data_IF_377638047700
#
_entry.id   IF_377638047700
#
_cell.length_a   1.000
_cell.length_b   1.000
_cell.length_c   1.000
_cell.angle_alpha   90.00
_cell.angle_beta   90.00
_cell.angle_gamma   90.00
#
_symmetry.space_group_name_H-M   'P 1'
#
loop_
_entity.id
_entity.type
_entity.pdbx_description
1 polymer ?
#
# COMPACT_ATOMS: atom_id res chain seq x y z
N UNK A 1 -23.54 45.21 13.57
CA UNK A 1 -25.53 44.14 13.34
C UNK A 1 -25.26 44.04 12.28
N UNK A 2 -25.22 45.09 10.85
CA UNK A 2 -25.33 44.47 9.36
C UNK A 2 -25.06 43.20 9.24
N UNK A 3 -23.40 42.61 9.26
CA UNK A 3 -22.97 42.19 8.98
C UNK A 3 -23.69 40.57 9.49
N UNK A 4 -24.30 40.82 11.11
CA UNK A 4 -25.14 39.77 11.81
C UNK A 4 -26.46 39.20 10.48
N UNK A 5 -27.10 40.45 10.37
CA UNK A 5 -28.28 40.28 9.80
C UNK A 5 -27.95 39.75 8.18
N UNK A 6 -27.40 40.14 7.65
CA UNK A 6 -27.03 39.85 6.37
C UNK A 6 -26.74 38.09 5.94
N UNK A 7 -26.11 37.72 7.18
CA UNK A 7 -25.57 36.18 7.23
C UNK A 7 -26.74 35.36 7.79
N UNK A 8 -27.88 36.15 8.20
CA UNK A 8 -29.23 35.44 8.90
C UNK A 8 -29.97 35.46 7.92
N UNK A 9 -30.03 36.30 7.22
CA UNK A 9 -31.27 36.16 5.80
C UNK A 9 -30.16 35.15 4.27
N UNK A 10 -29.17 35.44 4.41
CA UNK A 10 -28.66 34.15 3.86
C UNK A 10 -28.83 32.62 4.62
N UNK A 11 -29.18 33.02 5.73
CA UNK A 11 -29.53 31.35 6.46
C UNK A 11 -30.94 31.40 6.15
N UNK A 12 -32.07 32.27 5.76
CA UNK A 12 -33.04 32.05 5.80
C UNK A 12 -33.64 31.48 4.13
N UNK A 13 -32.84 32.32 3.51
CA UNK A 13 -33.15 31.83 2.11
C UNK A 13 -32.90 30.50 1.35
N UNK A 14 -32.05 29.52 1.92
CA UNK A 14 -31.54 28.29 1.91
C UNK A 14 -31.92 27.34 2.87
N UNK A 15 -32.27 26.24 2.69
CA UNK A 15 -32.95 25.04 3.76
C UNK A 15 -32.30 24.20 3.34
N UNK A 16 -30.80 24.45 3.50
CA UNK A 16 -30.04 23.57 3.44
C UNK A 16 -29.70 22.73 4.97
N UNK A 17 -28.99 21.59 5.03
CA UNK A 17 -28.81 21.05 6.12
C UNK A 17 -27.77 21.80 7.22
N UNK A 18 -27.14 22.12 6.54
CA UNK A 18 -26.05 22.80 7.18
C UNK A 18 -26.52 24.28 7.66
N UNK A 19 -27.15 24.85 7.60
CA UNK A 19 -28.21 26.05 7.90
C UNK A 19 -29.31 26.04 8.68
N UNK A 20 -30.26 24.67 8.67
CA UNK A 20 -31.17 24.41 9.56
C UNK A 20 -30.01 23.87 10.68
N UNK A 21 -29.34 23.12 11.04
CA UNK A 21 -28.71 22.96 12.11
C UNK A 21 -27.60 24.47 12.93
N UNK A 22 -27.69 25.10 12.52
CA UNK A 22 -27.01 26.27 12.51
C UNK A 22 -27.89 27.11 13.42
N UNK A 23 -29.42 27.50 12.86
CA UNK A 23 -30.22 27.98 12.86
C UNK A 23 -30.82 26.96 14.53
N UNK A 24 -30.87 25.40 14.27
CA UNK A 24 -31.54 24.75 15.66
C UNK A 24 -30.26 24.85 16.97
N UNK A 25 -29.11 24.66 16.82
CA UNK A 25 -28.05 25.36 17.62
C UNK A 25 -28.29 26.82 18.43
N UNK A 26 -28.81 27.99 17.52
CA UNK A 26 -28.82 29.03 18.28
C UNK A 26 -30.15 29.12 19.15
N UNK A 27 -31.46 28.32 18.88
CA UNK A 27 -32.57 28.25 18.88
C UNK A 27 -32.22 27.33 20.54
N UNK A 28 -31.79 26.21 20.69
CA UNK A 28 -31.46 25.38 22.10
C UNK A 28 -30.50 26.43 22.68
N UNK A 29 -29.55 26.97 22.43
CA UNK A 29 -28.13 27.97 23.13
C UNK A 29 -29.42 29.09 23.58
N UNK A 30 -29.81 29.82 23.03
CA UNK A 30 -30.84 30.77 24.22
C UNK A 30 -32.28 30.64 24.29
N UNK A 31 -32.79 29.27 24.20
CA UNK A 31 -33.87 28.66 24.36
C UNK A 31 -34.54 28.93 26.11
N UNK A 32 -33.39 28.88 26.84
CA UNK A 32 -33.46 29.06 28.24
C UNK A 32 -33.95 31.01 28.56
N UNK A 33 -33.02 31.34 28.24
CA UNK A 33 -33.55 33.06 28.22
C UNK A 33 -34.67 33.74 27.37
N UNK A 34 -34.65 33.16 26.26
CA UNK A 34 -36.41 33.17 25.43
C UNK A 34 -37.35 32.87 26.10
N UNK A 35 -37.17 31.93 26.52
CA UNK A 35 -38.53 31.21 27.53
C UNK A 35 -39.05 32.13 28.95
N UNK A 36 -38.04 32.23 29.68
CA UNK A 36 -37.83 33.28 30.54
C UNK A 36 -38.52 34.06 30.52
N UNK A 37 -38.17 35.48 29.00
CA UNK A 37 -38.45 36.70 28.71
C UNK A 37 -40.15 36.69 28.08
N UNK A 38 -40.33 35.41 27.48
CA UNK A 38 -41.37 35.29 26.70
C UNK A 38 -41.15 35.87 24.92
N UNK A 39 -39.72 35.66 24.97
CA UNK A 39 -39.40 36.36 23.43
C UNK A 39 -39.34 35.52 22.42
N UNK A 40 -39.97 34.47 22.80
CA UNK A 40 -39.68 33.12 21.56
C UNK A 40 -40.49 33.42 20.17
N UNK A 41 -41.51 34.39 20.37
CA UNK A 41 -42.20 35.13 19.11
C UNK A 41 -41.47 36.02 18.11
N UNK A 42 -40.72 36.63 18.83
CA UNK A 42 -40.12 37.78 18.44
C UNK A 42 -39.23 36.66 17.33
N UNK A 43 -38.34 36.54 18.28
CA UNK A 43 -36.92 35.87 17.98
C UNK A 43 -37.26 34.75 16.71
N UNK A 44 -38.67 34.08 16.33
CA UNK A 44 -39.48 33.37 15.05
C UNK A 44 -38.96 34.21 13.88
N UNK A 45 -39.80 34.98 14.17
CA UNK A 45 -40.03 36.03 12.91
C UNK A 45 -38.62 37.02 12.43
N UNK A 46 -37.64 36.85 13.63
CA UNK A 46 -35.87 37.61 13.39
C UNK A 46 -35.25 36.28 12.18
N UNK A 47 -35.17 34.87 12.78
CA UNK A 47 -34.59 33.90 12.74
C UNK A 47 -35.41 33.27 11.24
N UNK A 48 -36.67 33.82 11.06
CA UNK A 48 -37.30 33.32 9.81
C UNK A 48 -37.66 31.90 10.05
N UNK A 49 -38.13 31.26 11.32
CA UNK A 49 -38.08 30.02 11.99
C UNK A 49 -39.64 29.42 12.33
N UNK A 50 -40.43 29.44 11.94
CA UNK A 50 -42.18 28.64 11.84
C UNK A 50 -42.00 28.43 13.55
N UNK A 51 -42.83 29.23 14.45
CA UNK A 51 -42.92 29.75 15.88
C UNK A 51 -42.99 28.27 16.55
N UNK A 52 -43.78 26.97 15.95
CA UNK A 52 -44.11 25.93 16.46
C UNK A 52 -42.58 24.96 16.66
N UNK A 53 -41.94 25.71 14.99
CA UNK A 53 -40.64 24.54 15.04
C UNK A 53 -39.43 24.76 15.99
N UNK A 54 -39.96 26.06 16.42
CA UNK A 54 -38.94 27.12 17.14
C UNK A 54 -39.16 26.56 18.75
N UNK A 55 -40.49 26.17 19.07
CA UNK A 55 -40.79 25.59 20.40
C UNK A 55 -40.29 24.24 20.41
N UNK A 56 -40.47 23.66 19.51
CA UNK A 56 -40.13 22.10 19.30
C UNK A 56 -38.34 22.18 19.76
N UNK A 57 -37.56 23.14 18.92
CA UNK A 57 -36.07 23.02 19.24
C UNK A 57 -35.98 23.65 20.50
N UNK A 58 -36.56 24.83 21.29
CA UNK A 58 -36.26 25.11 22.37
C UNK A 58 -36.36 24.29 23.43
N UNK A 59 -37.31 22.95 23.17
CA UNK A 59 -37.98 21.95 24.18
C UNK A 59 -36.31 20.89 24.31
N UNK A 60 -36.08 20.80 22.88
CA UNK A 60 -34.89 19.41 22.44
C UNK A 60 -33.83 19.93 22.94
N UNK A 61 -33.23 19.66 24.05
CA UNK A 61 -31.64 19.81 24.52
C UNK A 61 -30.97 19.37 23.74
N UNK A 62 -29.52 20.81 23.94
CA UNK A 62 -28.81 20.37 22.87
C UNK A 62 -27.78 19.79 23.01
N UNK A 63 -28.00 18.43 23.39
CA UNK A 63 -28.25 17.01 22.88
C UNK A 63 -29.04 16.94 21.45
N UNK A 64 -28.19 17.37 20.13
CA UNK A 64 -27.71 16.37 19.40
C UNK A 64 -27.50 15.14 20.84
N UNK A 65 -28.10 14.06 21.22
CA UNK A 65 -28.08 13.00 21.94
C UNK A 65 -27.99 12.14 20.86
N UNK A 66 -26.43 11.83 20.66
CA UNK A 66 -25.97 10.67 19.69
C UNK A 66 -26.72 9.77 19.47
N UNK A 67 -27.59 9.89 18.23
CA UNK A 67 -29.03 9.29 17.60
C UNK A 67 -28.18 7.33 18.02
N UNK A 68 -29.10 7.28 18.87
CA UNK A 68 -28.98 5.68 19.48
C UNK A 68 -27.92 5.01 18.87
N UNK A 69 -27.23 4.26 18.79
CA UNK A 69 -26.38 3.47 17.97
C UNK A 69 -26.89 2.45 17.92
N UNK A 70 -27.03 2.04 16.74
CA UNK A 70 -27.97 1.06 16.46
C UNK A 70 -27.31 -0.08 17.36
N UNK A 71 -28.01 -1.19 17.43
CA UNK A 71 -27.15 -2.86 18.51
C UNK A 71 -26.15 -3.35 17.44
N UNK A 72 -26.47 -3.37 15.94
CA UNK A 72 -25.69 -3.94 14.83
C UNK A 72 -23.67 -2.93 14.96
N UNK A 73 -24.67 -1.67 15.51
CA UNK A 73 -22.70 -0.69 15.03
C UNK A 73 -21.84 -1.45 15.60
N UNK A 74 -20.55 -1.50 14.81
CA UNK A 74 -19.77 -1.41 15.16
C UNK A 74 -18.48 -1.07 16.57
N UNK A 75 -18.21 -1.69 17.45
CA UNK A 75 -17.42 -1.06 18.02
C UNK A 75 -16.44 -0.08 17.77
N UNK A 76 -15.70 0.53 19.15
CA UNK A 76 -15.32 1.56 18.57
C UNK A 76 -14.10 0.96 18.38
N UNK A 77 -13.50 -0.10 19.28
CA UNK A 77 -12.33 -0.87 19.29
C UNK A 77 -12.16 -1.88 18.38
N UNK A 78 -13.62 -2.08 17.57
CA UNK A 78 -13.33 -3.21 16.44
C UNK A 78 -12.96 -2.02 15.40
N UNK A 79 -13.41 -0.61 15.19
CA UNK A 79 -13.12 0.16 13.72
C UNK A 79 -11.92 0.55 14.19
N UNK A 80 -11.32 1.01 15.60
CA UNK A 80 -9.61 0.93 15.27
C UNK A 80 -8.64 -0.09 15.10
N UNK A 81 -9.24 -1.32 15.74
CA UNK A 81 -7.94 -2.94 15.02
C UNK A 81 -8.56 -2.81 13.11
N UNK A 82 -9.66 -2.84 12.90
CA UNK A 82 -10.12 -2.33 11.50
C UNK A 82 -8.52 -1.29 10.74
N UNK A 83 -8.00 -0.17 11.24
CA UNK A 83 -7.53 1.05 10.89
C UNK A 83 -6.00 0.71 11.22
N UNK A 84 -6.12 -0.34 12.21
CA UNK A 84 -4.41 -0.12 12.70
C UNK A 84 -4.21 -1.49 11.98
N UNK A 85 -4.36 -2.31 11.50
CA UNK A 85 -4.76 -3.24 10.42
C UNK A 85 -4.06 -2.78 9.42
N UNK A 86 -4.99 -1.84 8.66
CA UNK A 86 -3.87 -1.04 7.53
C UNK A 86 -2.77 -0.97 7.41
N UNK A 87 -2.60 0.44 8.62
CA UNK A 87 -1.29 0.28 8.70
C UNK A 87 0.05 -0.33 9.18
N UNK A 88 0.15 -1.44 9.02
CA UNK A 88 1.01 -2.60 9.43
C UNK A 88 1.87 -2.76 8.47
N UNK A 89 3.26 -2.73 8.52
CA UNK A 89 4.20 -2.99 7.80
C UNK A 89 4.14 -4.27 6.49
N UNK A 90 3.42 -5.13 6.70
CA UNK A 90 3.38 -6.29 5.78
C UNK A 90 1.91 -6.15 5.15
N UNK A 91 0.81 -5.31 5.40
CA UNK A 91 -0.36 -4.77 4.68
C UNK A 91 0.09 -3.50 3.86
N UNK A 92 0.81 -2.96 4.30
CA UNK A 92 0.48 -1.55 3.75
C UNK A 92 1.86 -1.07 3.58
N UNK A 93 3.34 -0.39 3.05
CA UNK A 93 4.16 0.67 2.75
C UNK A 93 3.76 1.94 2.96
N UNK A 94 4.59 2.56 3.96
CA UNK A 94 4.80 3.98 3.81
C UNK A 94 5.59 4.72 2.83
N UNK A 95 5.46 5.86 1.96
CA UNK A 95 5.45 6.27 0.85
C UNK A 95 6.26 7.93 1.88
N UNK A 96 7.51 7.72 1.70
CA UNK A 96 8.52 9.13 2.54
C UNK A 96 7.98 10.51 1.62
N UNK A 97 8.02 10.27 0.34
CA UNK A 97 7.85 11.52 -0.44
C UNK A 97 6.99 12.52 0.28
N UNK A 98 7.18 13.59 0.88
CA UNK A 98 6.32 15.27 1.20
C UNK A 98 5.90 15.27 0.40
N UNK A 99 6.06 15.00 -1.40
CA UNK A 99 4.96 15.43 -2.28
C UNK A 99 3.51 14.86 -2.54
N UNK A 100 3.69 13.85 -1.50
CA UNK A 100 2.31 13.07 -1.58
C UNK A 100 1.48 13.10 -0.28
N UNK A 101 2.28 13.75 0.59
CA UNK A 101 1.35 13.53 2.10
C UNK A 101 -0.29 14.62 1.91
N UNK A 102 -1.23 13.72 2.21
CA UNK A 102 -2.70 14.56 2.28
C UNK A 102 -2.53 15.53 3.06
N UNK A 103 -4.07 16.35 2.61
CA UNK A 103 -4.54 17.53 3.48
C UNK A 103 -4.31 16.96 5.36
N UNK A 104 -4.28 15.71 5.43
CA UNK A 104 -4.45 15.18 7.06
C UNK A 104 -3.13 15.10 7.52
N UNK A 105 -2.31 15.78 6.91
CA UNK A 105 -0.60 15.57 7.48
C UNK A 105 0.12 14.18 7.10
N UNK A 106 -0.57 13.42 6.99
CA UNK A 106 -0.02 12.01 7.54
C UNK A 106 0.62 11.43 5.58
N UNK A 107 1.49 10.69 5.57
CA UNK A 107 2.14 10.12 4.59
C UNK A 107 2.09 9.36 4.48
N UNK A 108 1.31 8.94 2.71
CA UNK A 108 0.63 8.06 2.12
C UNK A 108 0.98 6.55 2.73
N UNK A 109 0.37 5.57 2.63
CA UNK A 109 -0.03 4.39 2.57
C UNK A 109 0.07 3.45 0.94
N UNK A 110 0.39 2.67 0.75
CA UNK A 110 0.26 1.79 -0.33
C UNK A 110 -0.72 0.21 0.09
N UNK A 111 -1.38 -0.04 -0.09
CA UNK A 111 -1.47 -1.45 0.08
C UNK A 111 -0.81 -2.67 -0.63
N UNK A 112 -0.23 -3.44 -0.06
CA UNK A 112 0.59 -4.12 -0.60
C UNK A 112 -0.36 -5.46 -1.82
N UNK A 113 -1.54 -5.94 -1.07
CA UNK A 113 -1.88 -6.79 -1.66
C UNK A 113 -3.07 -6.63 -1.92
N UNK A 114 -4.40 -7.43 -2.50
CA UNK A 114 -6.07 -7.37 -3.59
C UNK A 114 -6.70 -6.98 -2.21
N UNK A 115 -7.75 -6.45 -2.72
CA UNK A 115 -8.94 -6.21 -1.87
C UNK A 115 -9.47 -7.40 -1.19
N UNK A 116 -9.44 -8.30 -1.85
CA UNK A 116 -9.83 -10.04 -1.12
C UNK A 116 -8.87 -10.05 -0.09
N UNK A 117 -7.70 -10.54 -0.48
CA UNK A 117 -6.51 -10.84 -0.02
C UNK A 117 -6.71 -10.24 1.51
N UNK A 118 -6.36 -8.51 1.70
CA UNK A 118 -6.19 -7.91 2.84
C UNK A 118 -7.62 -8.09 3.15
N UNK A 119 -8.81 -8.69 3.45
CA UNK A 119 -9.72 -9.04 4.18
C UNK A 119 -9.84 -10.09 4.52
N UNK A 120 -9.41 -11.54 3.65
CA UNK A 120 -8.88 -12.43 4.17
C UNK A 120 -8.00 -12.96 5.18
N UNK A 121 -7.15 -11.86 5.16
CA UNK A 121 -5.66 -11.94 6.42
C UNK A 121 -6.30 -11.26 7.49
N UNK A 122 -7.39 -10.14 7.55
CA UNK A 122 -7.98 -9.17 8.67
C UNK A 122 -8.63 -10.12 9.45
N UNK A 123 -9.53 -11.06 8.65
CA UNK A 123 -10.19 -11.85 8.96
C UNK A 123 -9.60 -13.18 10.38
N UNK A 124 -8.51 -13.81 9.45
CA UNK A 124 -7.49 -14.70 10.14
C UNK A 124 -6.60 -14.23 11.37
N UNK A 125 -6.50 -12.52 11.24
CA UNK A 125 -6.02 -12.71 12.16
C UNK A 125 -7.04 -12.19 13.32
N UNK A 126 -8.01 -11.69 13.18
CA UNK A 126 -8.88 -11.34 13.97
C UNK A 126 -10.33 -11.89 13.76
N UNK A 127 -10.50 -13.10 14.30
CA UNK A 127 -11.42 -14.04 13.90
C UNK A 127 -12.80 -13.71 15.15
N UNK A 128 -12.49 -12.89 16.11
CA UNK A 128 -13.25 -12.40 17.11
C UNK A 128 -14.45 -10.93 16.41
N UNK A 129 -13.58 -9.77 15.12
CA UNK A 129 -14.09 -8.75 14.75
C UNK A 129 -15.21 -9.49 13.62
N UNK A 130 -16.94 -9.56 14.01
CA UNK A 130 -17.50 -9.70 12.70
C UNK A 130 -17.69 -8.18 11.67
N UNK A 131 -17.01 -8.18 10.47
CA UNK A 131 -16.82 -6.87 9.83
C UNK A 131 -17.32 -7.86 8.32
N UNK A 132 -18.09 -7.35 8.01
CA UNK A 132 -18.25 -7.47 6.46
C UNK A 132 -17.19 -6.83 5.44
N UNK A 133 -17.32 -7.45 4.24
CA UNK A 133 -16.22 -6.65 3.58
C UNK A 133 -16.20 -5.62 2.82
N UNK A 134 -17.48 -5.28 2.62
CA UNK A 134 -17.79 -3.58 2.15
C UNK A 134 -17.33 -2.42 3.46
N UNK A 135 -17.99 -3.10 4.65
CA UNK A 135 -17.34 -2.20 5.93
C UNK A 135 -15.85 -2.18 6.14
N UNK A 136 -16.00 -3.14 6.11
CA UNK A 136 -14.32 -3.46 6.10
C UNK A 136 -13.26 -2.13 5.15
N UNK A 137 -13.98 -2.26 4.18
CA UNK A 137 -13.18 -1.25 2.98
C UNK A 137 -13.96 -0.22 3.37
N UNK A 138 -15.34 0.38 3.82
CA UNK A 138 -15.83 1.59 4.22
C UNK A 138 -14.76 2.34 5.49
N UNK A 139 -13.89 1.03 6.73
CA UNK A 139 -13.40 1.48 7.20
C UNK A 139 -12.10 2.22 6.98
N UNK A 140 -11.74 2.00 6.06
CA UNK A 140 -9.93 2.01 5.13
C UNK A 140 -9.88 3.58 5.77
N UNK A 141 -8.66 3.92 6.48
CA UNK A 141 -8.10 5.28 6.39
C UNK A 141 -8.12 6.19 5.08
N UNK A 142 -8.20 7.29 4.79
CA UNK A 142 -8.17 8.21 3.75
C UNK A 142 -6.58 8.36 3.31
N UNK A 143 -5.77 7.99 3.65
CA UNK A 143 -4.13 8.13 3.75
C UNK A 143 -3.65 7.25 3.16
N UNK A 144 -4.54 5.83 3.08
CA UNK A 144 -3.87 4.71 2.61
C UNK A 144 -4.79 4.32 1.25
N UNK A 145 -3.90 4.23 0.44
CA UNK A 145 -4.31 4.15 -1.28
C UNK A 145 -4.52 2.85 -1.07
N UNK A 146 -5.75 1.93 -1.96
CA UNK A 146 -5.12 1.34 -2.59
C UNK A 146 -4.41 1.27 -3.99
N UNK A 147 -3.97 -0.34 -4.19
CA UNK A 147 -3.27 -0.75 -5.08
C UNK A 147 -4.04 -0.39 -6.39
N UNK A 148 -4.19 0.08 -7.43
CA UNK A 148 -4.96 0.14 -8.68
C UNK A 148 -4.53 -1.70 -9.50
N UNK A 149 -5.17 -1.92 -10.04
CA UNK A 149 -4.94 -3.22 -10.88
C UNK A 149 -3.33 -2.53 -11.71
N UNK A 150 -2.22 -3.42 -11.55
CA UNK A 150 -1.09 -3.64 -12.92
C UNK A 150 0.05 -2.86 -11.73
N UNK A 151 -0.58 -2.41 -10.36
CA UNK A 151 0.73 -1.77 -9.69
C UNK A 151 1.20 -3.02 -8.88
N UNK A 152 1.44 -4.04 -8.79
CA UNK A 152 1.95 -4.78 -7.73
C UNK A 152 3.03 -4.50 -7.45
N UNK A 153 4.15 -4.37 -5.96
CA UNK A 153 5.41 -4.65 -5.29
C UNK A 153 5.99 -5.15 -6.27
N UNK A 154 6.21 -5.40 -7.26
CA UNK A 154 7.67 -5.90 -8.22
C UNK A 154 8.47 -4.85 -7.81
N UNK A 155 9.65 -4.35 -7.38
CA UNK A 155 10.70 -3.50 -7.57
C UNK A 155 11.02 -3.38 -9.11
N UNK A 156 10.36 -2.57 -9.60
CA UNK A 156 10.64 -2.10 -11.15
C UNK A 156 11.93 -1.46 -11.06
N UNK A 157 12.96 -1.35 -10.19
CA UNK A 157 14.14 -0.94 -10.66
C UNK A 157 14.63 -1.96 -12.00
N UNK A 158 15.42 -1.30 -12.51
CA UNK A 158 16.45 -1.96 -13.48
C UNK A 158 17.30 -2.80 -12.87
N UNK A 159 17.87 -3.31 -11.88
CA UNK A 159 18.64 -4.20 -10.98
C UNK A 159 17.57 -5.68 -10.89
N UNK A 160 16.19 -5.29 -10.38
CA UNK A 160 15.46 -6.45 -10.31
C UNK A 160 14.70 -6.62 -12.07
N UNK A 161 14.73 -6.13 -12.35
CA UNK A 161 13.67 -6.30 -13.94
C UNK A 161 15.06 -7.14 -15.24
N UNK A 162 16.34 -6.61 -14.72
CA UNK A 162 17.28 -7.14 -15.41
C UNK A 162 17.79 -8.81 -14.89
N UNK A 163 17.51 -8.92 -13.34
CA UNK A 163 17.63 -10.24 -12.99
C UNK A 163 16.22 -11.28 -13.39
N UNK A 164 15.05 -10.51 -13.69
CA UNK A 164 13.88 -11.38 -14.39
C UNK A 164 14.25 -11.53 -15.71
N UNK A 165 15.02 -10.21 -16.50
CA UNK A 165 14.90 -10.90 -17.90
C UNK A 165 16.12 -12.10 -18.29
N UNK A 166 17.09 -12.51 -17.20
CA UNK A 166 18.22 -13.05 -17.23
C UNK A 166 17.68 -14.46 -17.23
N UNK A 167 16.73 -14.17 -15.77
CA UNK A 167 16.14 -15.66 -15.34
C UNK A 167 15.69 -16.50 -16.58
N UNK A 168 14.79 -15.59 -17.17
CA UNK A 168 13.68 -16.32 -18.15
C UNK A 168 14.16 -16.28 -19.42
N UNK A 169 15.56 -16.13 -20.18
CA UNK A 169 16.67 -16.66 -20.90
C UNK A 169 17.13 -17.75 -20.26
N UNK A 170 17.69 -18.10 -19.31
CA UNK A 170 18.07 -19.28 -18.30
C UNK A 170 16.74 -20.37 -18.17
N UNK A 171 15.49 -20.05 -18.27
CA UNK A 171 14.79 -20.52 -17.97
C UNK A 171 13.95 -21.41 -18.91
N UNK A 172 13.92 -20.79 -20.00
CA UNK A 172 13.70 -21.09 -21.37
C UNK A 172 14.75 -22.15 -22.16
N UNK A 173 16.15 -22.26 -21.83
CA UNK A 173 16.95 -22.87 -21.93
C UNK A 173 16.53 -24.40 -21.20
N UNK A 174 16.22 -24.21 -19.74
CA UNK A 174 15.71 -25.58 -19.13
C UNK A 174 14.79 -26.26 -20.25
N UNK A 175 13.88 -25.39 -20.87
CA UNK A 175 12.47 -26.04 -20.83
C UNK A 175 12.73 -26.44 -22.58
N UNK A 176 13.60 -26.18 -23.15
CA UNK A 176 14.03 -26.76 -24.71
C UNK A 176 15.13 -27.60 -24.41
N UNK A 177 15.89 -27.96 -23.56
CA UNK A 177 16.89 -28.88 -23.64
C UNK A 177 16.00 -29.96 -23.24
N UNK A 178 14.74 -30.63 -22.53
CA UNK A 178 13.79 -31.71 -22.29
C UNK A 178 14.33 -32.50 -21.96
N UNK A 179 14.45 -32.09 -20.52
CA UNK A 179 15.91 -33.29 -19.97
C UNK A 179 14.39 -34.18 -19.35
N UNK A 180 14.52 -35.41 -20.37
CA UNK A 180 13.33 -36.03 -19.89
C UNK A 180 14.10 -37.41 -18.47
N UNK A 181 13.43 -36.43 -17.36
CA UNK A 181 13.98 -37.71 -16.84
C UNK A 181 13.24 -36.90 -14.99
N UNK A 182 12.29 -37.78 -14.43
CA UNK A 182 11.97 -38.14 -12.99
C UNK A 182 11.79 -36.46 -12.01
N UNK A 183 10.48 -36.20 -11.71
CA UNK A 183 10.41 -35.39 -10.28
C UNK A 183 10.58 -33.88 -10.94
N UNK A 184 9.79 -32.88 -11.15
CA UNK A 184 8.87 -31.57 -11.68
C UNK A 184 10.59 -31.25 -11.59
N UNK A 185 11.02 -30.47 -12.92
CA UNK A 185 11.68 -29.58 -13.48
C UNK A 185 11.01 -28.28 -12.08
N UNK A 186 12.14 -27.96 -11.30
CA UNK A 186 11.65 -26.69 -10.55
C UNK A 186 12.57 -25.34 -11.47
N UNK A 187 12.30 -24.98 -12.34
CA UNK A 187 12.62 -23.33 -13.02
C UNK A 187 13.00 -22.35 -11.88
N UNK A 188 13.27 -21.38 -12.02
CA UNK A 188 13.20 -20.17 -10.97
C UNK A 188 12.78 -19.17 -11.34
N UNK A 189 11.00 -19.43 -11.06
CA UNK A 189 10.25 -18.28 -11.79
C UNK A 189 10.31 -16.83 -11.58
N UNK A 190 10.75 -16.84 -10.42
CA UNK A 190 10.76 -15.00 -10.29
C UNK A 190 12.14 -14.39 -9.41
N UNK A 191 12.91 -13.27 -9.63
CA UNK A 191 13.55 -12.96 -8.73
C UNK A 191 13.28 -13.33 -7.01
N UNK A 192 12.44 -13.68 -6.83
CA UNK A 192 12.64 -13.46 -4.94
C UNK A 192 12.46 -15.17 -4.71
N UNK A 193 12.01 -16.06 -5.78
CA UNK A 193 12.70 -17.56 -5.45
C UNK A 193 13.92 -17.67 -5.87
N UNK A 194 14.51 -16.85 -6.63
CA UNK A 194 15.68 -16.60 -6.61
C UNK A 194 17.04 -16.13 -5.67
N UNK A 195 16.11 -15.49 -5.04
CA UNK A 195 16.93 -14.83 -3.62
C UNK A 195 16.54 -15.63 -2.43
N UNK A 196 15.47 -16.35 -2.36
CA UNK A 196 15.38 -18.01 -1.95
C UNK A 196 16.29 -18.42 -1.59
N UNK A 197 16.96 -19.23 -3.01
CA UNK A 197 17.78 -20.54 -3.39
C UNK A 197 19.45 -19.56 -2.77
N UNK A 198 19.51 -18.25 -2.76
CA UNK A 198 20.85 -17.76 -2.20
C UNK A 198 20.56 -17.62 -0.49
N UNK A 199 19.81 -18.16 0.24
CA UNK A 199 19.68 -17.54 1.22
C UNK A 199 19.72 -19.28 1.67
N UNK A 200 20.15 -19.14 3.51
CA UNK A 200 19.73 -20.62 4.22
C UNK A 200 18.15 -20.66 4.33
N UNK A 201 17.72 -21.64 4.47
CA UNK A 201 16.22 -22.45 4.72
C UNK A 201 15.88 -21.33 6.10
N UNK A 202 14.65 -20.96 6.35
CA UNK A 202 14.27 -20.42 7.56
C UNK A 202 13.53 -21.20 8.03
N UNK A 203 13.74 -21.93 9.67
CA UNK A 203 12.80 -22.37 10.20
C UNK A 203 11.12 -21.57 10.24
N UNK A 204 10.47 -22.78 10.37
CA UNK A 204 8.73 -22.16 10.63
C UNK A 204 8.59 -20.75 11.55
N UNK A 205 8.77 -19.55 11.48
CA UNK A 205 8.50 -18.68 12.54
C UNK A 205 10.06 -17.90 12.72
N UNK A 206 10.58 -18.21 11.76
CA UNK A 206 12.04 -17.69 12.16
C UNK A 206 12.27 -16.18 10.61
N UNK A 207 13.00 -15.23 11.46
CA UNK A 207 13.52 -14.04 10.49
C UNK A 207 14.85 -14.73 9.74
N UNK A 208 14.82 -14.40 8.44
CA UNK A 208 16.02 -14.84 7.73
C UNK A 208 17.17 -13.78 8.51
N UNK A 209 18.45 -14.90 8.80
CA UNK A 209 19.85 -13.99 9.37
C UNK A 209 20.44 -12.91 8.47
N UNK A 210 20.48 -11.71 9.23
CA UNK A 210 21.36 -10.47 8.75
C UNK A 210 22.51 -10.96 7.85
N UNK A 211 23.65 -12.24 7.98
CA UNK A 211 24.80 -11.63 7.56
C UNK A 211 24.25 -12.67 6.10
N UNK A 212 22.53 -13.67 5.75
CA UNK A 212 22.52 -14.14 4.62
C UNK A 212 21.86 -13.93 3.93
N UNK A 213 21.13 -12.27 4.38
CA UNK A 213 20.66 -11.40 3.50
C UNK A 213 21.49 -10.23 3.01
N UNK A 214 23.14 -9.98 4.01
CA UNK A 214 23.78 -9.46 3.41
C UNK A 214 25.24 -10.16 2.64
N UNK A 215 24.48 -11.43 1.59
CA UNK A 215 25.54 -12.42 1.54
C UNK A 215 27.06 -12.80 2.10
N UNK A 216 27.34 -12.15 3.02
CA UNK A 216 28.15 -12.35 4.18
C UNK A 216 28.52 -13.79 5.05
N UNK A 217 26.94 -14.85 4.38
CA UNK A 217 27.05 -16.30 4.97
C UNK A 217 28.33 -17.19 4.55
N UNK A 218 28.46 -18.00 5.49
CA UNK A 218 29.59 -18.98 4.50
C UNK A 218 28.78 -20.16 3.88
N UNK A 219 27.79 -20.54 4.33
CA UNK A 219 27.38 -21.41 4.26
C UNK A 219 25.87 -21.66 2.98
N UNK A 220 25.59 -20.31 2.90
CA UNK A 220 24.82 -19.93 2.09
C UNK A 220 25.06 -18.88 0.97
N UNK A 221 24.74 -18.72 -0.54
CA UNK A 221 25.03 -17.49 -1.39
C UNK A 221 24.97 -18.19 -2.72
N UNK A 222 25.34 -16.96 -3.46
CA UNK A 222 24.70 -17.13 -4.62
C UNK A 222 25.71 -18.04 -5.71
N UNK A 223 25.99 -18.47 -5.31
CA UNK A 223 26.90 -19.79 -5.91
C UNK A 223 25.59 -21.19 -5.76
N UNK A 224 25.05 -21.39 -4.97
CA UNK A 224 23.71 -21.82 -4.90
C UNK A 224 23.13 -22.51 -6.12
N UNK A 225 22.74 -20.80 -6.54
CA UNK A 225 21.96 -20.27 -7.98
C UNK A 225 22.44 -21.26 -9.00
N UNK A 226 23.89 -21.07 -9.17
CA UNK A 226 25.05 -21.29 -10.30
C UNK A 226 24.67 -23.60 -9.93
N UNK A 227 24.85 -23.71 -8.94
CA UNK A 227 24.63 -25.30 -9.21
C UNK A 227 23.22 -25.41 -9.40
N UNK A 228 22.55 -25.10 -8.77
CA UNK A 228 20.88 -25.12 -9.13
C UNK A 228 20.61 -25.26 -10.75
N UNK A 229 21.49 -24.68 -11.75
CA UNK A 229 21.51 -24.05 -13.03
C UNK A 229 22.50 -25.22 -13.43
N UNK A 230 23.48 -25.44 -12.53
CA UNK A 230 24.66 -26.89 -13.11
C UNK A 230 23.70 -27.85 -13.14
N UNK A 231 23.19 -28.31 -12.13
CA UNK A 231 21.88 -29.54 -11.68
C UNK A 231 20.55 -29.79 -12.90
N UNK A 232 20.34 -28.66 -13.24
CA UNK A 232 19.02 -28.69 -14.24
C UNK A 232 19.98 -28.82 -15.55
N UNK A 233 20.88 -29.61 -15.71
CA UNK A 233 22.03 -29.13 -17.32
C UNK A 233 22.07 -28.58 -18.03
N UNK A 234 21.87 -27.29 -17.66
CA UNK A 234 21.75 -25.95 -18.70
C UNK A 234 23.20 -25.44 -19.06
N UNK A 235 24.24 -25.68 -18.20
CA UNK A 235 25.76 -25.52 -18.98
C UNK A 235 26.67 -26.83 -19.38
N UNK A 236 25.36 -28.03 -19.83
CA UNK A 236 26.20 -28.76 -20.29
C UNK A 236 26.73 -28.86 -21.16
N UNK A 237 26.28 -27.74 -22.40
CA UNK A 237 26.95 -27.02 -23.77
C UNK A 237 27.50 -26.19 -23.71
N UNK A 238 28.54 -25.91 -23.29
CA UNK A 238 29.37 -24.50 -23.41
C UNK A 238 29.39 -23.51 -24.16
N UNK A 239 29.01 -24.26 -25.37
CA UNK A 239 29.40 -23.68 -26.97
C UNK A 239 28.15 -22.71 -27.21
N UNK A 240 26.87 -22.90 -26.48
CA UNK A 240 25.36 -22.74 -27.04
C UNK A 240 25.28 -21.13 -26.41
N UNK A 241 25.03 -20.60 -27.59
CA UNK A 241 24.72 -18.78 -27.28
C UNK A 241 23.29 -18.82 -26.63
N UNK A 242 23.06 -17.55 -26.03
CA UNK A 242 21.59 -17.08 -25.90
C UNK A 242 21.79 -15.93 -26.19
N UNK A 243 20.41 -15.81 -26.68
CA UNK A 243 19.69 -14.17 -27.14
C UNK A 243 19.05 -14.03 -25.68
N UNK A 244 19.43 -12.44 -25.11
CA UNK A 244 19.13 -11.82 -23.92
C UNK A 244 18.50 -10.18 -24.05
N UNK A 245 18.14 -9.56 -22.78
CA UNK A 245 17.63 -8.76 -23.01
C UNK A 245 17.94 -7.93 -21.55
N UNK A 246 18.29 -6.48 -21.84
CA UNK A 246 18.82 -6.04 -20.58
C UNK A 246 18.67 -4.61 -20.60
N UNK A 247 17.97 -3.64 -19.57
CA UNK A 247 17.67 -2.68 -19.52
C UNK A 247 19.28 -1.70 -19.11
N UNK A 248 19.65 -0.92 -19.98
CA UNK A 248 20.80 -0.35 -20.13
C UNK A 248 21.31 0.89 -20.34
N UNK A 249 21.80 1.69 -19.87
CA UNK A 249 21.66 3.34 -19.88
C UNK A 249 22.32 3.46 -21.05
N UNK A 250 22.60 3.86 -22.00
CA UNK A 250 23.21 4.37 -23.59
C UNK A 250 23.04 6.24 -23.84
N UNK A 251 24.48 6.33 -23.47
CA UNK A 251 24.67 7.56 -24.30
C UNK A 251 24.30 7.89 -25.34
N UNK A 252 23.49 8.76 -25.98
CA UNK A 252 23.18 9.22 -27.52
C UNK A 252 23.91 10.03 -27.37
N UNK A 253 25.05 10.34 -28.70
CA UNK A 253 25.65 11.29 -29.26
C UNK A 253 25.14 12.53 -30.12
N UNK A 254 23.94 12.10 -30.40
CA UNK A 254 23.40 13.07 -31.40
C UNK A 254 21.77 13.36 -31.26
N UNK A 255 21.15 14.48 -31.62
CA UNK A 255 21.96 15.76 -31.97
C UNK A 255 21.87 16.23 -30.29
N UNK A 256 22.08 15.83 -29.48
CA UNK A 256 23.01 16.26 -28.27
C UNK A 256 23.11 15.15 -27.19
N UNK A 257 24.00 15.40 -26.43
CA UNK A 257 24.42 13.86 -25.26
C UNK A 257 23.65 14.13 -24.17
N UNK A 258 22.70 12.78 -24.80
CA UNK A 258 21.44 12.54 -23.47
C UNK A 258 21.68 11.42 -22.94
N UNK A 259 21.48 10.87 -21.77
CA UNK A 259 21.46 9.33 -21.59
C UNK A 259 20.19 8.93 -21.41
N UNK A 260 19.56 7.79 -22.39
CA UNK A 260 18.46 6.85 -22.56
C UNK A 260 18.73 5.52 -21.93
N UNK A 261 17.24 4.91 -21.59
CA UNK A 261 17.14 3.46 -20.83
C UNK A 261 16.86 3.32 -22.41
N UNK A 262 17.27 2.29 -22.77
CA UNK A 262 17.43 1.25 -23.65
C UNK A 262 17.13 -0.21 -23.41
N UNK A 263 16.51 -0.62 -23.95
CA UNK A 263 16.50 -2.63 -23.72
C UNK A 263 17.71 -2.80 -24.44
N UNK A 264 18.69 -3.38 -24.20
CA UNK A 264 19.28 -3.52 -25.36
C UNK A 264 19.31 -5.04 -25.42
N UNK A 265 19.97 -6.02 -26.63
CA UNK A 265 19.68 -6.92 -26.85
C UNK A 265 20.61 -7.70 -27.01
N UNK A 266 21.31 -8.82 -26.25
CA UNK A 266 22.37 -9.31 -26.39
C UNK A 266 22.95 -10.70 -26.30
N UNK A 267 23.51 -11.32 -27.16
CA UNK A 267 23.96 -12.71 -27.53
C UNK A 267 25.47 -12.75 -26.97
N UNK A 268 25.10 -13.94 -25.36
CA UNK A 268 26.43 -14.11 -24.85
C UNK A 268 26.23 -16.08 -24.71
N UNK A 269 27.17 -16.73 -24.10
CA UNK A 269 27.69 -18.14 -23.60
C UNK A 269 26.60 -18.17 -22.55
N UNK A 270 25.77 -19.24 -22.56
CA UNK A 270 25.34 -19.37 -21.26
C UNK A 270 25.66 -19.50 -20.12
N UNK A 271 27.05 -20.21 -20.11
CA UNK A 271 28.25 -19.43 -18.66
C UNK A 271 28.45 -17.73 -18.71
N UNK A 272 28.64 -17.23 -19.12
CA UNK A 272 28.70 -15.80 -19.26
C UNK A 272 27.35 -15.04 -18.64
N UNK A 273 25.95 -15.53 -18.88
CA UNK A 273 25.03 -15.63 -18.77
C UNK A 273 24.49 -15.39 -17.51
N UNK A 274 25.27 -16.48 -16.50
CA UNK A 274 25.07 -17.13 -15.77
C UNK A 274 25.50 -16.52 -14.51
N UNK A 275 27.03 -15.98 -15.35
CA UNK A 275 28.21 -14.99 -14.38
C UNK A 275 27.47 -14.17 -14.14
N UNK A 276 26.68 -13.08 -15.19
CA UNK A 276 25.82 -11.95 -14.84
C UNK A 276 25.17 -11.85 -14.26
N UNK A 277 24.14 -13.12 -14.25
CA UNK A 277 23.25 -13.59 -12.90
C UNK A 277 23.86 -13.31 -11.42
N UNK A 278 24.81 -13.77 -11.45
CA UNK A 278 25.26 -14.18 -10.24
C UNK A 278 25.76 -12.22 -9.51
N UNK A 279 26.30 -12.33 -10.53
CA UNK A 279 26.33 -10.61 -10.33
C UNK A 279 25.32 -9.92 -9.62
N UNK A 280 24.41 -9.90 -10.65
CA UNK A 280 23.27 -8.60 -10.18
C UNK A 280 22.74 -9.64 -8.63
N UNK A 281 22.62 -10.64 -8.54
CA UNK A 281 22.22 -11.53 -7.74
C UNK A 281 23.48 -10.92 -6.22
N UNK A 282 24.19 -10.92 -6.03
CA UNK A 282 25.26 -10.54 -5.28
C UNK A 282 25.36 -8.74 -4.64
N UNK A 283 24.68 -7.88 -5.83
CA UNK A 283 24.36 -6.45 -5.58
C UNK A 283 22.59 -6.45 -5.23
N UNK A 284 22.26 -7.41 -5.19
CA UNK A 284 20.69 -7.20 -4.73
C UNK A 284 19.98 -7.17 -3.35
N UNK A 285 21.47 -6.55 -2.89
CA UNK A 285 20.93 -6.59 -0.96
C UNK A 285 19.50 -5.55 -0.52
N UNK A 286 19.71 -4.27 -1.55
CA UNK A 286 18.93 -3.09 -1.38
C UNK A 286 17.44 -3.47 -1.66
N UNK A 287 17.00 -4.41 -2.20
CA UNK A 287 15.36 -5.14 -2.30
C UNK A 287 14.53 -4.83 -1.32
N UNK A 288 15.21 -5.98 -0.38
CA UNK A 288 14.19 -6.68 0.41
C UNK A 288 14.37 -5.85 1.66
N UNK A 289 15.33 -4.83 2.12
CA UNK A 289 15.39 -4.65 3.63
C UNK A 289 13.91 -3.84 3.57
N UNK A 290 13.04 -3.86 4.43
CA UNK A 290 11.85 -2.67 4.75
C UNK A 290 12.36 -1.83 5.16
N UNK A 291 12.12 -0.21 4.87
CA UNK A 291 13.15 0.84 4.97
C UNK A 291 13.64 1.55 6.75
N UNK A 292 13.25 -0.06 7.38
CA UNK A 292 13.01 0.35 8.66
C UNK A 292 14.79 -0.05 9.17
N UNK A 293 15.43 -1.33 8.77
CA UNK A 293 16.66 -1.35 8.87
C UNK A 293 18.00 -0.57 8.25
N UNK A 294 17.33 -0.13 7.56
CA UNK A 294 18.58 1.22 6.68
C UNK A 294 18.23 2.33 7.44
N UNK A 295 17.68 3.01 8.59
CA UNK A 295 18.11 3.78 9.44
C UNK A 295 19.04 3.29 10.63
N UNK A 296 19.15 2.15 11.07
CA UNK A 296 19.88 1.56 11.93
C UNK A 296 21.40 1.56 11.01
N UNK A 297 22.20 1.95 10.29
CA UNK A 297 23.22 1.58 9.76
C UNK A 297 23.73 2.79 9.18
N UNK A 298 22.96 4.33 9.54
CA UNK A 298 23.94 5.41 9.09
C UNK A 298 23.92 6.50 10.43
N UNK A 299 23.64 5.74 12.20
CA UNK A 299 24.27 6.05 12.81
C UNK A 299 25.13 5.16 13.76
#
# INVERSE_FOLDING_TARGET
MESLKQNLDIQKSSNTRKYKRKRKLIVSGLSRSLRKYKKIRTMSKELGIRYCTMLKWSRESNSDSERKKRKDALSIESTQKVRDFFVKPYISVNNPEKRKVGKDLKPKHFLNMCKKNAYQTFKKENKNVKVSESKFWALKPKHVVPLKKGKFRSCLCEKCINVELKLKALNNKVIVNKIPSKQSIKTVANKYEANKFTMCEVSKGEDPKLQCIQRKCQTCGVKQLENHFHELGVIANTDETVNWYQWETKKITEPKVSTRKVLASKSTYVKDLLQNLTEDMTEFFYALIPSQLAIQTIF
#
